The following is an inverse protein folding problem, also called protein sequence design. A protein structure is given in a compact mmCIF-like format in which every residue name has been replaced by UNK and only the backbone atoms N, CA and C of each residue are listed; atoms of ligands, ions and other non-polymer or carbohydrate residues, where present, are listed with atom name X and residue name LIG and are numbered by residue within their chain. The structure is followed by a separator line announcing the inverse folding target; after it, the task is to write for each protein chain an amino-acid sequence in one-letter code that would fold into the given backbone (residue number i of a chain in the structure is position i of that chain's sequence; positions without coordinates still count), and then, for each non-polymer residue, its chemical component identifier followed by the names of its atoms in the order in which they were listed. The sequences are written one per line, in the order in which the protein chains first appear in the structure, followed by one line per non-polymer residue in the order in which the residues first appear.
data_IF_736764624504
#
_entry.id   IF_736764624504
#
_cell.length_a   1.000
_cell.length_b   1.000
_cell.length_c   1.000
_cell.angle_alpha   90.00
_cell.angle_beta   90.00
_cell.angle_gamma   90.00
#
_symmetry.space_group_name_H-M   'P 1'
#
loop_
_entity.id
_entity.type
_entity.pdbx_description
1 polymer ?
#
# COMPACT_ATOMS: atom_id res chain seq x y z
N UNK A 1 -13.69 -3.23 -11.21
CA UNK A 1 -12.13 -3.33 -11.64
C UNK A 1 -12.35 -4.42 -11.13
N UNK A 2 -11.54 -5.08 -11.84
CA UNK A 2 -10.99 -6.52 -11.50
C UNK A 2 -9.33 -6.72 -11.16
N UNK A 3 -9.30 -7.11 -9.85
CA UNK A 3 -7.83 -7.38 -9.57
C UNK A 3 -7.66 -8.79 -9.73
N UNK A 4 -8.51 -10.07 -10.64
CA UNK A 4 -8.37 -11.03 -9.81
C UNK A 4 -7.52 -11.94 -11.79
N UNK A 5 -6.94 -11.10 -12.32
CA UNK A 5 -6.00 -11.41 -13.64
C UNK A 5 -4.87 -12.21 -12.93
N UNK A 6 -4.88 -13.30 -13.58
CA UNK A 6 -4.25 -15.05 -13.01
C UNK A 6 -2.54 -13.97 -13.21
N UNK A 7 -2.47 -13.02 -14.68
CA UNK A 7 -0.63 -13.27 -14.82
C UNK A 7 0.09 -11.90 -13.86
N UNK A 8 -1.19 -11.47 -12.90
CA UNK A 8 -1.25 -10.20 -12.33
C UNK A 8 -0.84 -10.88 -10.96
N UNK A 9 -1.52 -12.22 -10.05
CA UNK A 9 -1.72 -12.60 -9.55
C UNK A 9 0.06 -13.70 -9.11
N UNK A 10 0.30 -14.17 -10.56
CA UNK A 10 1.42 -14.79 -10.83
C UNK A 10 2.70 -13.65 -11.10
N UNK A 11 2.79 -12.83 -11.34
CA UNK A 11 4.00 -12.02 -11.20
C UNK A 11 4.53 -11.18 -9.70
N UNK A 12 3.37 -11.11 -9.06
CA UNK A 12 3.03 -10.98 -7.77
C UNK A 12 3.93 -11.75 -6.98
N UNK A 13 3.17 -13.06 -6.84
CA UNK A 13 3.97 -14.42 -6.33
C UNK A 13 5.55 -14.70 -6.56
N UNK A 14 5.89 -14.51 -7.28
CA UNK A 14 7.16 -14.52 -8.15
C UNK A 14 8.19 -13.57 -7.50
N UNK A 15 7.52 -12.44 -6.69
CA UNK A 15 8.28 -11.47 -6.25
C UNK A 15 8.74 -10.29 -7.36
N UNK A 16 7.92 -10.65 -8.72
CA UNK A 16 8.34 -9.31 -9.85
C UNK A 16 7.14 -8.08 -9.54
N UNK A 17 7.34 -7.16 -9.92
CA UNK A 17 7.18 -5.53 -9.86
C UNK A 17 5.85 -5.14 -10.92
N UNK A 18 4.84 -4.97 -10.91
CA UNK A 18 3.62 -4.44 -11.27
C UNK A 18 3.06 -3.05 -11.13
N UNK A 19 2.10 -2.22 -12.29
CA UNK A 19 1.74 -1.67 -12.01
C UNK A 19 0.09 -1.61 -12.16
N UNK A 20 -0.49 -1.01 -11.05
CA UNK A 20 -2.22 -1.64 -11.13
C UNK A 20 -2.71 0.04 -10.45
N UNK A 21 -4.18 -0.47 -10.79
CA UNK A 21 -4.49 0.66 -9.95
C UNK A 21 -4.88 0.36 -8.57
N UNK A 22 -5.15 0.79 -7.88
CA UNK A 22 -5.55 1.13 -6.25
C UNK A 22 -6.60 1.53 -6.03
N UNK A 23 -7.58 1.67 -4.54
CA UNK A 23 -8.48 1.89 -4.30
C UNK A 23 -8.42 3.66 -3.88
N UNK A 24 -7.16 4.37 -4.67
CA UNK A 24 -7.00 5.33 -4.72
C UNK A 24 -6.61 5.89 -6.00
N UNK A 25 -4.99 5.73 -6.33
CA UNK A 25 -4.51 6.00 -7.23
C UNK A 25 -3.55 5.01 -8.01
N UNK A 26 -3.22 4.86 -9.24
CA UNK A 26 -2.17 3.81 -9.76
C UNK A 26 -0.94 4.07 -8.88
N UNK A 27 -0.84 2.56 -8.27
CA UNK A 27 0.86 2.30 -8.13
C UNK A 27 1.36 1.00 -9.00
N UNK A 28 2.73 1.65 -8.03
CA UNK A 28 4.13 0.85 -8.41
C UNK A 28 3.71 -0.77 -7.20
N UNK A 29 3.61 -1.83 -7.38
CA UNK A 29 3.20 -2.76 -6.31
C UNK A 29 4.39 -3.97 -6.41
N UNK A 30 4.91 -4.34 -5.67
CA UNK A 30 5.65 -5.65 -5.00
C UNK A 30 5.20 -6.18 -3.39
N UNK A 31 5.46 -7.33 -3.76
CA UNK A 31 6.04 -7.74 -2.08
C UNK A 31 6.31 -7.74 -1.09
N UNK A 32 5.97 -7.36 0.06
CA UNK A 32 6.28 -5.75 1.03
C UNK A 32 7.66 -7.03 1.72
N UNK A 33 7.02 -8.64 1.96
CA UNK A 33 8.12 -9.23 2.41
C UNK A 33 9.37 -9.62 1.73
N UNK A 34 9.41 -9.01 0.40
CA UNK A 34 10.51 -9.52 -0.39
C UNK A 34 11.49 -8.01 -0.59
N UNK A 35 12.44 -8.67 -0.06
CA UNK A 35 13.73 -7.50 -0.03
C UNK A 35 13.81 -6.76 -0.79
N UNK A 36 14.21 -7.78 -2.23
CA UNK A 36 14.82 -7.65 -3.59
C UNK A 36 13.68 -6.81 -4.25
N UNK A 37 12.61 -7.04 -4.50
CA UNK A 37 11.34 -6.73 -4.60
C UNK A 37 10.96 -5.18 -4.65
N UNK A 38 11.21 -5.06 -2.62
CA UNK A 38 11.24 -3.87 -2.67
C UNK A 38 12.34 -2.72 -3.11
N UNK A 39 13.85 -3.12 -3.11
CA UNK A 39 14.51 -2.15 -3.21
C UNK A 39 14.60 -2.05 -5.31
N UNK A 40 13.95 -2.79 -5.22
CA UNK A 40 13.61 -2.81 -7.40
C UNK A 40 13.06 -1.49 -7.24
N UNK A 41 11.53 -1.32 -6.37
CA UNK A 41 10.79 -0.20 -6.84
C UNK A 41 11.30 0.64 -6.29
N UNK A 42 12.03 0.67 -5.16
CA UNK A 42 13.02 1.75 -4.58
C UNK A 42 13.30 2.62 -6.14
N UNK A 43 14.47 1.73 -6.89
CA UNK A 43 15.39 2.13 -7.29
C UNK A 43 14.18 2.50 -9.04
N UNK A 44 13.64 1.96 -9.80
CA UNK A 44 12.37 2.37 -10.58
C UNK A 44 11.84 4.03 -10.23
N UNK A 45 11.76 4.17 -8.68
CA UNK A 45 10.88 5.38 -8.24
C UNK A 45 12.09 6.71 -8.33
N UNK A 46 13.21 6.21 -8.51
CA UNK A 46 14.48 7.07 -8.14
C UNK A 46 14.36 7.81 -6.51
N UNK A 47 13.54 6.87 -5.75
CA UNK A 47 12.53 7.25 -4.21
C UNK A 47 14.17 7.57 -3.29
N UNK A 48 13.58 8.54 -2.45
CA UNK A 48 14.56 9.05 -1.50
C UNK A 48 14.23 7.60 -0.46
N UNK A 49 15.19 6.87 -0.52
CA UNK A 49 15.73 5.91 0.59
C UNK A 49 15.07 6.30 1.97
N UNK A 50 15.25 7.13 2.79
CA UNK A 50 14.48 7.44 3.68
C UNK A 50 12.86 7.69 3.95
N UNK A 51 12.31 7.67 2.79
CA UNK A 51 10.61 7.78 2.60
C UNK A 51 10.41 6.08 3.04
N UNK A 52 9.75 5.59 3.90
CA UNK A 52 8.86 4.81 3.61
C UNK A 52 7.89 4.41 3.05
N UNK A 53 7.42 3.64 2.22
CA UNK A 53 6.15 2.92 1.59
C UNK A 53 5.08 2.48 2.00
N UNK A 54 3.86 2.61 1.83
CA UNK A 54 2.24 2.64 2.36
C UNK A 54 2.32 1.27 2.00
N UNK A 55 2.43 -0.14 2.81
CA UNK A 55 1.97 -1.38 2.67
C UNK A 55 0.14 -1.60 2.70
N UNK A 56 -0.26 -2.26 1.72
CA UNK A 56 -1.45 -2.82 1.28
C UNK A 56 -1.86 -3.72 2.21
N UNK A 57 -2.64 -4.40 3.22
CA UNK A 57 -3.08 -5.45 3.51
C UNK A 57 -4.49 -5.76 3.32
N UNK A 58 -4.43 -7.49 3.66
CA UNK A 58 -5.71 -7.44 2.98
C UNK A 58 -6.57 -7.38 4.52
N UNK A 59 -6.32 -7.80 5.64
CA UNK A 59 -7.02 -7.96 7.14
C UNK A 59 -5.76 -7.45 7.91
N UNK A 60 -6.81 -6.94 8.90
CA UNK A 60 -6.13 -6.24 10.31
C UNK A 60 -4.54 -7.45 10.82
N UNK A 61 -4.80 -8.65 10.58
CA UNK A 61 -4.29 -9.84 11.47
C UNK A 61 -3.01 -10.00 10.77
N UNK A 62 -3.26 -9.34 9.42
CA UNK A 62 -1.61 -8.93 8.85
C UNK A 62 -0.50 -8.10 9.64
N UNK A 63 -1.14 -7.25 10.45
CA UNK A 63 -0.19 -6.30 10.99
C UNK A 63 1.14 -7.19 11.69
N UNK A 64 0.56 -8.62 12.24
CA UNK A 64 1.09 -9.36 13.32
C UNK A 64 2.87 -9.85 12.24
N UNK A 65 2.33 -9.83 10.95
CA UNK A 65 3.61 -10.15 9.99
C UNK A 65 4.96 -9.45 10.41
N UNK A 66 4.46 -8.18 10.30
CA UNK A 66 5.17 -6.93 10.36
C UNK A 66 5.15 -6.56 11.94
N UNK A 67 5.04 -7.68 13.09
CA UNK A 67 5.46 -7.15 14.35
C UNK A 67 4.77 -6.04 15.37
N UNK A 68 3.50 -5.70 14.15
CA UNK A 68 2.66 -4.85 14.78
C UNK A 68 1.80 -5.32 16.05
N UNK A 69 2.02 -5.24 17.23
CA UNK A 69 0.93 -5.56 18.40
C UNK A 69 0.10 -4.43 18.26
N UNK A 70 -1.26 -4.72 18.50
CA UNK A 70 -2.13 -3.43 18.22
C UNK A 70 -2.49 -3.72 20.36
N UNK A 71 -2.60 -2.48 21.18
CA UNK A 71 -3.42 -2.28 21.80
C UNK A 71 -4.72 -1.93 22.22
N UNK A 72 -5.51 -1.93 23.21
CA UNK A 72 -7.20 -2.61 23.05
C UNK A 72 -7.21 -0.99 22.41
N UNK A 73 -7.08 0.21 22.71
CA UNK A 73 -7.15 1.66 22.65
C UNK A 73 -6.91 1.77 20.97
N UNK A 74 -5.56 0.66 20.42
CA UNK A 74 -5.59 0.81 18.85
C UNK A 74 -6.89 0.17 17.93
N UNK A 75 -7.42 -1.04 18.58
CA UNK A 75 -8.10 -2.24 18.27
C UNK A 75 -9.51 -1.28 18.17
N UNK A 76 -9.71 -0.13 19.13
CA UNK A 76 -11.14 0.30 19.14
C UNK A 76 -11.28 1.17 18.36
N UNK A 77 -9.97 2.32 17.80
CA UNK A 77 -9.72 3.27 16.86
C UNK A 77 -9.63 2.43 15.53
N UNK A 78 -9.12 1.89 15.17
CA UNK A 78 -9.33 1.14 13.79
C UNK A 78 -10.82 1.23 13.35
N UNK A 79 -11.09 1.00 14.03
CA UNK A 79 -13.02 0.61 13.82
C UNK A 79 -12.96 2.04 13.07
N UNK A 80 -13.25 3.01 13.50
CA UNK A 80 -13.71 4.25 12.70
C UNK A 80 -12.65 4.64 11.17
N UNK A 81 -11.76 3.60 11.21
CA UNK A 81 -10.92 4.05 9.88
C UNK A 81 -10.92 2.58 8.56
N UNK A 82 -10.72 1.89 9.64
CA UNK A 82 -10.90 0.64 8.52
C UNK A 82 -12.47 -0.05 8.52
N UNK A 83 -13.49 0.17 8.96
CA UNK A 83 -14.68 -0.52 9.09
C UNK A 83 -15.61 -0.35 7.87
N UNK A 84 -15.51 -1.44 6.73
CA UNK A 84 -16.32 -1.01 6.00
C UNK A 84 -17.41 -2.20 5.81
N UNK A 85 -18.42 -2.11 6.77
CA UNK A 85 -19.72 -2.16 6.70
C UNK A 85 -20.83 -2.18 5.47
N UNK A 86 -21.07 -2.97 4.48
CA UNK A 86 -21.61 -3.09 3.11
C UNK A 86 -23.56 -1.98 3.45
N UNK A 87 -23.79 -1.93 4.89
CA UNK A 87 -24.86 -1.33 4.92
C UNK A 87 -24.87 -0.16 5.30
N UNK A 88 -23.33 0.89 5.65
CA UNK A 88 -23.53 2.29 5.20
C UNK A 88 -23.74 3.01 4.36
N UNK A 89 -23.83 3.78 4.18
CA UNK A 89 -24.11 4.48 2.55
C UNK A 89 -22.96 5.26 2.84
N UNK A 90 -22.15 5.47 3.81
CA UNK A 90 -20.62 6.46 3.54
C UNK A 90 -19.45 5.13 3.97
N UNK A 91 -19.02 5.28 2.60
CA UNK A 91 -17.36 4.58 2.72
C UNK A 91 -16.18 5.65 3.34
N UNK A 92 -15.85 5.16 4.18
CA UNK A 92 -14.79 6.06 5.10
C UNK A 92 -13.55 5.96 3.84
N UNK A 93 -12.94 7.71 3.69
CA UNK A 93 -11.88 7.88 3.27
C UNK A 93 -11.02 6.92 3.47
N UNK A 94 -10.30 6.51 2.13
CA UNK A 94 -8.98 5.65 2.17
C UNK A 94 -7.90 6.74 3.27
N UNK A 95 -7.81 5.40 4.40
CA UNK A 95 -7.18 6.27 4.87
C UNK A 95 -5.91 4.79 5.66
N UNK A 96 -4.65 5.42 5.41
CA UNK A 96 -3.23 4.92 5.90
C UNK A 96 -2.78 5.47 6.99
N UNK A 97 -2.57 4.47 7.92
CA UNK A 97 -2.25 3.92 9.08
C UNK A 97 -0.97 3.52 9.74
N UNK A 98 -0.29 5.06 10.44
CA UNK A 98 1.57 4.93 10.42
C UNK A 98 1.47 4.03 12.11
N UNK A 99 2.15 2.93 12.37
CA UNK A 99 2.32 2.38 14.33
C UNK A 99 3.95 2.35 13.74
N UNK A 100 4.30 2.17 15.45
CA UNK A 100 5.81 1.86 15.45
C UNK A 100 5.97 0.95 15.67
N UNK A 101 7.27 0.56 14.61
CA UNK A 101 8.07 -0.71 14.60
C UNK A 101 9.54 -0.64 14.19
N UNK A 102 9.91 -1.36 16.04
CA UNK A 102 11.04 -1.28 16.39
C UNK A 102 12.16 -2.43 15.64
N UNK A 103 11.66 -3.25 14.56
CA UNK A 103 11.97 -4.51 14.41
C UNK A 103 12.73 -4.41 13.37
N UNK A 104 14.34 -4.45 13.64
CA UNK A 104 15.65 -4.08 12.82
C UNK A 104 15.59 -5.11 11.56
N UNK A 105 14.68 -6.29 11.30
CA UNK A 105 14.46 -7.26 10.17
C UNK A 105 13.48 -6.07 9.53
N UNK A 106 13.09 -5.38 9.60
CA UNK A 106 12.21 -4.68 8.61
C UNK A 106 12.74 -3.61 8.30
N UNK A 107 13.96 -2.94 8.55
CA UNK A 107 14.83 -1.90 8.56
C UNK A 107 14.77 -1.65 7.11
N UNK A 108 14.28 -2.45 6.09
CA UNK A 108 14.50 -2.17 4.93
C UNK A 108 13.30 -1.73 3.84
N UNK A 109 12.25 -1.73 5.11
CA UNK A 109 10.73 -0.76 4.95
C UNK A 109 10.67 0.18 5.60
N UNK A 110 11.01 0.46 7.00
CA UNK A 110 11.06 1.49 7.65
C UNK A 110 11.96 2.31 7.47
N UNK A 111 13.07 2.03 7.32
CA UNK A 111 14.36 3.18 6.56
C UNK A 111 14.64 4.02 7.64
N UNK A 112 14.63 3.36 8.85
CA UNK A 112 15.23 4.00 10.53
C UNK A 112 13.93 5.19 10.86
N UNK A 113 13.15 5.19 10.24
CA UNK A 113 11.75 5.79 10.99
C UNK A 113 11.44 5.30 12.28
N UNK A 114 11.57 3.96 12.01
CA UNK A 114 11.23 2.93 13.74
C UNK A 114 9.83 2.79 13.26
N UNK A 115 8.86 2.89 12.20
CA UNK A 115 7.41 2.90 12.06
C UNK A 115 7.38 2.77 10.27
N UNK A 116 6.16 2.03 10.29
CA UNK A 116 5.31 1.62 9.09
C UNK A 116 3.96 1.67 8.90
N UNK A 117 3.58 1.85 7.47
CA UNK A 117 2.50 2.48 7.17
C UNK A 117 1.41 1.94 6.35
N UNK A 118 0.32 1.17 6.87
CA UNK A 118 -0.50 0.30 6.38
C UNK A 118 -1.74 0.68 5.87
N UNK A 119 -2.51 0.56 4.63
CA UNK A 119 -4.14 1.15 4.26
C UNK A 119 -4.43 -0.80 4.13
N UNK A 120 -5.52 -0.46 4.74
CA UNK A 120 -6.66 -1.67 4.07
C UNK A 120 -7.62 -1.14 3.39
N UNK A 121 -7.44 -1.69 2.00
CA UNK A 121 -8.12 -1.28 0.90
C UNK A 121 -9.42 -1.40 1.48
N UNK A 122 -10.24 -0.37 1.41
CA UNK A 122 -12.10 -0.39 1.03
C UNK A 122 -12.44 -1.57 0.00
N UNK A 123 -12.20 -1.19 -1.15
CA UNK A 123 -12.40 -3.16 -2.24
C UNK A 123 -12.02 -4.35 -1.68
N UNK A 124 -13.29 -4.98 -1.59
CA UNK A 124 -12.92 -6.03 -1.27
C UNK A 124 -12.44 -7.23 -2.59
N UNK A 125 -12.15 -6.99 -3.82
CA UNK A 125 -11.51 -7.58 -4.37
C UNK A 125 -10.21 -7.16 -4.74
N UNK A 126 -9.60 -5.71 -4.47
CA UNK A 126 -8.29 -5.78 -3.31
C UNK A 126 -8.00 -6.37 -3.13
N UNK A 127 -8.99 -6.90 -1.37
CA UNK A 127 -8.41 -7.16 -0.68
C UNK A 127 -8.33 -8.86 -1.10
N UNK A 128 -8.78 -9.11 -1.88
CA UNK A 128 -9.11 -10.93 -2.31
C UNK A 128 -7.81 -10.98 -3.01
N UNK A 129 -7.43 -10.08 -3.69
CA UNK A 129 -6.00 -10.12 -4.31
C UNK A 129 -4.86 -10.15 -3.57
N UNK A 130 -5.34 -9.20 -2.13
CA UNK A 130 -3.94 -9.07 -1.78
C UNK A 130 -4.17 -10.30 -0.29
N UNK A 131 -4.83 -11.27 -0.36
CA UNK A 131 -5.11 -12.40 0.22
C UNK A 131 -4.31 -13.45 -0.34
N UNK A 132 -4.19 -13.39 -1.71
CA UNK A 132 -3.66 -14.54 -2.23
C UNK A 132 -2.26 -14.34 -2.88
N UNK A 133 -1.92 -12.96 -2.67
CA UNK A 133 -0.37 -12.46 -3.08
C UNK A 133 0.39 -12.35 -2.03
N UNK A 134 -0.05 -12.23 -0.55
CA UNK A 134 0.37 -11.31 0.30
C UNK A 134 0.39 -10.02 0.64
N UNK A 135 0.49 -9.10 1.40
CA UNK A 135 0.98 -7.94 1.42
C UNK A 135 1.67 -6.87 0.32
N UNK A 136 1.41 -6.06 -0.04
CA UNK A 136 2.23 -5.54 -1.24
C UNK A 136 2.48 -3.80 -0.31
N UNK A 137 3.74 -3.65 -1.05
CA UNK A 137 4.42 -2.42 -0.86
C UNK A 137 3.35 -1.46 -2.41
N UNK A 138 3.34 -0.39 -2.21
CA UNK A 138 2.10 0.79 -3.21
C UNK A 138 2.28 1.82 -3.11
N UNK A 139 3.53 2.24 -3.69
CA UNK A 139 3.73 3.28 -3.98
C UNK A 139 3.10 4.31 -5.04
N UNK A 140 2.96 5.51 -5.25
CA UNK A 140 2.26 6.06 -6.57
C UNK A 140 3.07 5.52 -7.81
N UNK A 141 2.18 5.45 -8.82
CA UNK A 141 3.08 5.10 -9.82
C UNK A 141 3.99 6.71 -10.72
N UNK A 142 4.85 6.68 -10.12
CA UNK A 142 5.86 7.58 -10.65
C UNK A 142 7.13 8.07 -10.15
N UNK A 143 8.02 8.40 -10.91
CA UNK A 143 9.34 8.58 -10.06
C UNK A 143 9.15 9.91 -9.15
N UNK A 144 9.62 9.75 -8.57
CA UNK A 144 9.50 11.04 -7.04
C UNK A 144 10.14 12.30 -7.87
N UNK A 145 8.89 12.86 -7.39
CA UNK A 145 8.71 14.40 -8.03
C UNK A 145 7.80 14.92 -8.83
N UNK A 146 7.39 13.54 -9.75
CA UNK A 146 6.71 13.75 -11.22
C UNK A 146 5.41 13.48 -10.86
N UNK A 147 4.57 14.51 -11.45
CA UNK A 147 2.38 13.42 -11.28
C UNK A 147 2.78 12.25 -10.86
N UNK A 148 1.80 11.49 -10.34
CA UNK A 148 1.08 10.14 -10.44
C UNK A 148 0.68 10.04 -11.69
N UNK A 149 0.91 8.37 -12.02
CA UNK A 149 0.39 8.36 -13.54
C UNK A 149 -1.98 7.86 -13.22
N UNK A 150 -2.18 8.86 -14.20
CA UNK A 150 -3.74 8.57 -14.09
C UNK A 150 -4.56 7.56 -15.15
N UNK A 151 -3.46 6.88 -15.80
CA UNK A 151 -3.82 5.69 -16.23
C UNK A 151 -2.35 4.74 -16.63
N UNK A 152 -2.38 3.88 -17.30
CA UNK A 152 -1.14 2.98 -17.89
C UNK A 152 -0.73 3.16 -19.08
N UNK A 153 -1.10 4.17 -19.67
CA UNK A 153 -0.23 4.66 -21.06
C UNK A 153 0.82 5.75 -20.17
N UNK A 154 0.20 6.75 -18.92
CA UNK A 154 1.26 7.32 -18.06
C UNK A 154 2.09 7.03 -17.41
N UNK A 155 1.86 5.72 -17.25
CA UNK A 155 3.38 4.67 -16.54
C UNK A 155 3.91 4.04 -16.99
N UNK A 156 3.54 3.82 -18.15
CA UNK A 156 4.49 2.75 -19.24
C UNK A 156 5.15 4.49 -19.59
N UNK A 157 5.11 5.50 -19.68
CA UNK A 157 5.98 6.52 -20.21
C UNK A 157 6.93 6.56 -18.79
N UNK A 158 6.69 6.28 -17.72
CA UNK A 158 7.54 6.45 -16.66
C UNK A 158 8.56 5.19 -16.50
N UNK A 159 8.08 3.99 -17.01
CA UNK A 159 8.84 2.77 -16.11
C UNK A 159 9.44 1.57 -17.48
N UNK A 160 8.62 1.66 -18.69
CA UNK A 160 8.76 1.33 -20.10
C UNK A 160 8.60 0.04 -19.51
N UNK A 161 9.39 -0.78 -20.08
CA UNK A 161 9.58 -2.30 -20.26
C UNK A 161 10.23 -3.11 -18.55
N UNK A 162 10.38 -1.95 -17.63
CA UNK A 162 11.56 -2.08 -16.22
C UNK A 162 10.32 -2.73 -15.37
N UNK A 163 9.21 -2.20 -15.53
CA UNK A 163 8.25 -3.31 -14.63
C UNK A 163 7.79 -4.51 -15.44
N UNK A 164 7.02 -5.70 -15.09
CA UNK A 164 7.23 -7.13 -15.17
C UNK A 164 5.34 -7.29 -15.84
N UNK A 165 4.38 -6.79 -15.04
CA UNK A 165 3.03 -6.28 -15.66
C UNK A 165 2.29 -5.19 -15.30
N UNK A 166 1.42 -4.50 -16.30
CA UNK A 166 0.59 -3.40 -16.32
C UNK A 166 -0.58 -4.09 -16.47
N UNK A 167 -1.58 -3.72 -15.25
CA UNK A 167 -2.92 -3.70 -15.02
C UNK A 167 -3.51 -2.85 -15.71
N UNK A 168 -4.51 -2.39 -16.65
CA UNK A 168 -5.68 -1.59 -16.88
C UNK A 168 -6.58 -1.45 -15.88
N UNK A 169 -6.79 -0.10 -15.72
CA UNK A 169 -8.05 -0.24 -14.92
C UNK A 169 -8.93 1.41 -15.63
N UNK A 170 -7.95 1.75 -16.54
CA UNK A 170 -8.51 2.58 -16.86
C UNK A 170 -8.10 3.98 -16.64
N UNK A 171 -8.56 5.34 -16.62
CA UNK A 171 -8.13 6.48 -16.09
C UNK A 171 -8.54 6.78 -14.61
N UNK A 172 -7.55 7.00 -13.81
CA UNK A 172 -8.02 7.59 -12.22
C UNK A 172 -7.87 8.64 -11.98
N UNK A 173 -8.85 9.50 -11.50
CA UNK A 173 -8.37 11.06 -11.07
C UNK A 173 -8.61 11.13 -9.37
N UNK A 174 -8.49 9.92 -8.62
CA UNK A 174 -8.43 9.77 -7.40
C UNK A 174 -7.47 10.51 -6.88
N UNK A 175 -7.66 11.18 -5.28
CA UNK A 175 -6.46 11.72 -4.50
C UNK A 175 -6.13 10.32 -3.93
N UNK A 176 -4.66 10.72 -3.12
CA UNK A 176 -4.17 9.74 -2.09
C UNK A 176 -5.29 9.80 -1.10
N UNK A 177 -4.26 8.65 -0.38
CA UNK A 177 -4.86 8.25 1.00
C UNK A 177 -4.82 9.35 2.12
N UNK A 178 -5.66 9.56 3.38
CA UNK A 178 -5.43 10.51 4.24
C UNK A 178 -4.01 9.37 5.00
N UNK A 179 -3.52 10.00 5.59
CA UNK A 179 -2.06 9.64 6.65
C UNK A 179 -2.67 9.77 7.72
N UNK A 180 -2.50 9.25 8.80
CA UNK A 180 -2.33 9.70 9.95
C UNK A 180 -0.98 8.63 11.07
N UNK A 181 -0.88 8.98 11.98
CA UNK A 181 -0.19 8.19 12.93
C UNK A 181 -1.12 7.44 14.51
N UNK A 182 -1.35 6.71 14.88
CA UNK A 182 -1.85 5.91 15.79
C UNK A 182 -1.31 5.67 17.18
N UNK A 183 -0.89 6.32 17.89
CA UNK A 183 -0.54 6.27 19.13
C UNK A 183 -0.84 4.87 19.82
N UNK A 184 -0.58 4.34 20.64
CA UNK A 184 -0.69 2.88 21.57
C UNK A 184 -1.99 3.57 22.43
N UNK A 185 -2.22 4.28 22.89
CA UNK A 185 -2.71 5.41 23.94
C UNK A 185 -4.35 5.35 22.37
N UNK A 186 -4.50 5.24 21.68
CA UNK A 186 -5.32 5.95 20.94
C UNK A 186 -5.71 7.17 20.41
N UNK A 187 -4.31 7.73 20.65
CA UNK A 187 -4.22 9.17 19.71
C UNK A 187 -4.04 9.18 18.14
N UNK A 188 -4.49 10.19 17.65
CA UNK A 188 -4.05 10.01 16.46
C UNK A 188 -3.42 11.72 16.09
N UNK A 189 -2.42 11.76 15.12
CA UNK A 189 -1.93 12.36 14.52
C UNK A 189 -2.47 12.48 12.99
N UNK A 190 -2.89 14.00 12.34
CA UNK A 190 -3.11 13.85 10.80
C UNK A 190 -1.89 14.04 10.26
N UNK A 191 -1.28 13.63 9.47
CA UNK A 191 -0.20 13.71 8.58
C UNK A 191 -0.29 14.31 7.28
N UNK A 192 -1.51 13.72 6.67
CA UNK A 192 -2.18 14.54 5.26
C UNK A 192 -3.62 13.78 5.59
N UNK A 193 -4.04 15.03 5.07
CA UNK A 193 -5.81 15.21 4.81
C UNK A 193 -5.86 14.52 3.53
#
# INVERSE_FOLDING_TARGET
MEWNDKNLIEVLKNGEVAVMPTDTIYGIVGQAQNVPTVHRIYNLKKRNPDKPCIILISDVHQLEEFSISLSREQKNKLKEYWSFNSAQAFQPTPTSIIFDCKNEKLSYLHRGTETLAFRLPSSQALRDLLALTGPLIAPSANPEGLPSAKNIAGAKKYFADSVDFYLDGGEISGNASRVIKLHKDGTVDILRG
#
